data_IF_427245399014
#
_entry.id   IF_427245399014
#
_cell.length_a   1.000
_cell.length_b   1.000
_cell.length_c   1.000
_cell.angle_alpha   90.00
_cell.angle_beta   90.00
_cell.angle_gamma   90.00
#
_symmetry.space_group_name_H-M   'P 1'
#
loop_
_entity.id
_entity.type
_entity.pdbx_description
1 polymer ?
#
# COMPACT_ATOMS: atom_id res chain seq x y z
N UNK A 1 -66.22 -18.01 -20.83
CA UNK A 1 -66.41 -19.27 -20.25
C UNK A 1 -65.76 -19.43 -19.51
N UNK A 2 -67.15 -19.37 -18.14
CA UNK A 2 -66.13 -19.88 -17.16
C UNK A 2 -65.60 -20.90 -16.13
N UNK A 3 -64.51 -21.50 -15.98
CA UNK A 3 -65.07 -22.15 -14.82
C UNK A 3 -63.42 -22.21 -14.08
N UNK A 4 -64.41 -21.61 -12.67
CA UNK A 4 -63.72 -22.24 -10.93
C UNK A 4 -63.41 -23.65 -10.83
N UNK A 5 -62.30 -23.88 -9.79
CA UNK A 5 -62.11 -25.17 -9.44
C UNK A 5 -61.25 -24.42 -7.91
N UNK A 6 -61.79 -24.09 -7.34
CA UNK A 6 -61.99 -24.57 -5.39
C UNK A 6 -62.19 -25.55 -5.12
N UNK A 7 -61.05 -26.16 -4.45
CA UNK A 7 -60.65 -27.38 -3.52
C UNK A 7 -59.54 -26.83 -2.44
N UNK A 8 -59.44 -26.80 -1.44
CA UNK A 8 -60.45 -27.89 -0.02
C UNK A 8 -58.86 -27.75 1.13
N UNK A 9 -59.70 -26.79 2.31
CA UNK A 9 -58.88 -26.75 3.66
C UNK A 9 -58.65 -28.68 3.99
N UNK A 10 -57.81 -28.69 4.26
CA UNK A 10 -57.69 -29.70 5.55
C UNK A 10 -56.78 -29.60 6.53
N UNK A 11 -57.46 -28.65 7.82
CA UNK A 11 -56.60 -28.59 8.83
C UNK A 11 -56.68 -30.49 9.38
N UNK A 12 -55.80 -30.75 10.21
CA UNK A 12 -55.49 -31.98 10.89
C UNK A 12 -54.69 -31.31 12.23
N UNK A 13 -55.06 -31.73 13.16
CA UNK A 13 -54.27 -30.89 14.68
C UNK A 13 -53.75 -32.07 14.91
N UNK A 14 -52.74 -31.87 15.68
CA UNK A 14 -52.28 -32.35 17.39
C UNK A 14 -51.41 -34.02 17.78
N UNK A 15 -50.44 -33.87 18.01
CA UNK A 15 -49.17 -34.59 18.07
C UNK A 15 -48.54 -33.85 18.90
N UNK A 16 -48.53 -33.51 20.28
CA UNK A 16 -47.70 -33.07 21.50
C UNK A 16 -46.84 -34.37 21.84
N UNK A 17 -45.71 -34.53 21.08
CA UNK A 17 -45.08 -35.68 21.61
C UNK A 17 -43.63 -34.82 22.18
N UNK A 18 -42.91 -35.23 23.31
CA UNK A 18 -41.93 -34.38 23.99
C UNK A 18 -40.63 -34.86 23.02
N UNK A 19 -40.04 -33.93 22.60
CA UNK A 19 -38.38 -34.11 21.72
C UNK A 19 -37.53 -34.84 22.54
N UNK A 20 -36.78 -35.99 21.67
CA UNK A 20 -35.58 -36.03 22.51
C UNK A 20 -34.69 -35.32 22.45
N UNK A 21 -33.93 -35.26 23.91
CA UNK A 21 -32.73 -34.42 24.16
C UNK A 21 -31.59 -34.88 24.18
N UNK A 22 -31.25 -34.90 22.14
CA UNK A 22 -29.99 -35.47 22.41
C UNK A 22 -29.18 -34.83 20.94
N UNK A 23 -29.60 -33.36 20.92
CA UNK A 23 -28.36 -32.85 20.25
C UNK A 23 -26.89 -32.59 20.81
N UNK A 24 -26.32 -32.87 20.91
CA UNK A 24 -25.53 -32.22 21.82
C UNK A 24 -24.49 -31.26 20.71
N UNK A 25 -25.29 -30.22 20.90
CA UNK A 25 -23.95 -29.01 20.18
C UNK A 25 -22.36 -29.48 19.84
N UNK A 26 -22.50 -29.77 18.25
CA UNK A 26 -21.31 -30.25 17.98
C UNK A 26 -20.22 -28.66 18.13
N UNK A 27 -19.22 -28.81 19.27
CA UNK A 27 -18.73 -27.84 19.42
C UNK A 27 -17.98 -27.17 18.19
N UNK A 28 -18.16 -25.60 18.28
CA UNK A 28 -17.33 -24.72 16.97
C UNK A 28 -15.95 -24.95 17.04
N UNK A 29 -15.44 -25.39 15.72
CA UNK A 29 -14.29 -25.31 15.60
C UNK A 29 -13.78 -24.31 16.01
N UNK A 30 -13.39 -23.77 17.48
CA UNK A 30 -12.56 -22.99 17.48
C UNK A 30 -11.37 -23.07 16.53
N UNK A 31 -11.14 -22.81 15.16
CA UNK A 31 -9.91 -21.83 15.04
C UNK A 31 -8.86 -21.70 16.04
N UNK A 32 -7.95 -22.68 16.58
CA UNK A 32 -6.97 -22.06 17.57
C UNK A 32 -6.39 -21.34 16.53
N UNK A 33 -6.43 -20.11 16.46
CA UNK A 33 -5.50 -18.82 16.00
C UNK A 33 -4.01 -19.79 16.99
N UNK A 34 -3.37 -20.57 16.38
CA UNK A 34 -1.56 -20.51 16.77
C UNK A 34 -1.52 -19.04 17.09
N UNK A 35 -1.24 -18.98 18.22
CA UNK A 35 -0.33 -17.52 18.62
C UNK A 35 0.71 -17.89 18.09
N UNK A 36 0.96 -17.51 17.14
CA UNK A 36 2.39 -17.09 16.34
C UNK A 36 3.36 -16.22 17.92
N UNK A 37 4.29 -17.12 18.34
CA UNK A 37 4.43 -16.12 19.55
C UNK A 37 5.39 -14.76 18.13
N UNK A 38 4.85 -13.64 18.28
CA UNK A 38 5.68 -12.12 17.80
C UNK A 38 7.14 -12.63 18.18
N UNK A 39 7.65 -12.62 16.68
CA UNK A 39 9.34 -12.08 17.09
C UNK A 39 9.32 -11.25 17.66
N UNK A 40 10.28 -11.48 18.87
CA UNK A 40 10.98 -11.11 19.97
C UNK A 40 11.45 -10.32 19.26
N UNK A 41 11.15 -8.84 19.52
CA UNK A 41 12.38 -7.43 19.52
C UNK A 41 13.81 -8.07 18.26
N UNK A 42 13.86 -7.48 17.45
CA UNK A 42 14.93 -7.28 16.10
C UNK A 42 16.19 -8.29 16.46
N UNK A 43 16.00 -9.84 16.00
CA UNK A 43 17.01 -10.80 15.40
C UNK A 43 17.43 -9.37 14.01
N UNK A 44 17.96 -8.41 14.02
CA UNK A 44 18.20 -7.41 12.87
C UNK A 44 18.83 -8.84 11.53
N UNK A 45 17.86 -9.17 10.31
CA UNK A 45 18.26 -9.52 9.68
C UNK A 45 19.39 -9.32 9.20
N UNK A 46 20.56 -10.37 8.61
CA UNK A 46 21.92 -10.25 8.13
C UNK A 46 22.00 -9.18 6.94
N UNK A 47 22.63 -8.26 7.53
CA UNK A 47 22.89 -6.96 6.39
C UNK A 47 23.75 -7.62 5.13
N UNK A 48 22.90 -7.45 4.03
CA UNK A 48 23.73 -7.35 2.90
C UNK A 48 25.12 -6.52 3.06
N UNK A 49 26.39 -7.40 2.91
CA UNK A 49 27.46 -6.29 2.66
C UNK A 49 27.61 -5.54 1.78
N UNK A 50 28.76 -3.99 1.83
CA UNK A 50 28.22 -2.59 0.82
C UNK A 50 29.26 -3.56 -0.12
N UNK A 51 28.78 -3.17 -1.64
CA UNK A 51 30.12 -3.43 -2.68
C UNK A 51 30.96 -2.20 -2.62
N UNK A 52 31.92 -2.33 -3.39
CA UNK A 52 33.05 -0.87 -3.99
C UNK A 52 31.98 -0.07 -3.53
N UNK A 53 32.73 1.26 -3.25
CA UNK A 53 32.17 2.43 -3.38
C UNK A 53 31.21 2.78 -2.89
N UNK A 54 30.07 1.96 -2.15
CA UNK A 54 28.78 2.17 -1.62
C UNK A 54 28.95 2.48 -0.27
N UNK A 55 27.97 3.05 0.73
CA UNK A 55 27.98 3.72 1.84
C UNK A 55 26.55 3.56 2.52
N UNK A 56 26.21 3.78 3.66
CA UNK A 56 25.09 4.21 4.08
C UNK A 56 25.05 5.35 4.75
N UNK A 57 23.31 5.66 4.42
CA UNK A 57 22.74 7.06 4.86
C UNK A 57 21.94 6.47 5.98
N UNK A 58 21.68 6.65 7.30
CA UNK A 58 20.63 6.66 8.23
C UNK A 58 19.53 7.40 8.24
N UNK A 59 18.42 7.63 7.65
CA UNK A 59 17.74 8.61 8.09
C UNK A 59 16.19 8.03 9.34
N UNK A 60 16.15 8.83 10.32
CA UNK A 60 14.95 8.48 11.24
C UNK A 60 13.62 9.33 11.33
N UNK A 61 12.86 8.60 11.59
CA UNK A 61 11.48 9.80 11.20
C UNK A 61 11.59 10.11 12.70
N UNK A 62 11.00 11.32 13.14
CA UNK A 62 11.14 11.68 14.51
C UNK A 62 10.76 10.70 15.44
N UNK A 63 11.08 11.28 16.55
CA UNK A 63 11.89 10.26 18.22
C UNK A 63 10.08 10.74 18.54
N UNK A 64 8.99 8.88 18.78
CA UNK A 64 8.36 8.89 19.87
C UNK A 64 7.02 9.42 19.09
N UNK A 65 7.78 9.37 17.55
CA UNK A 65 6.02 10.02 16.95
C UNK A 65 4.81 8.87 17.41
N UNK A 66 3.98 9.73 18.03
CA UNK A 66 2.39 9.02 17.96
C UNK A 66 1.43 9.25 17.10
N UNK A 67 1.03 7.88 16.52
CA UNK A 67 -0.57 8.52 15.51
C UNK A 67 -1.31 8.85 16.05
N UNK A 68 -1.96 9.65 15.42
CA UNK A 68 -3.23 10.35 15.49
C UNK A 68 -4.17 10.52 14.80
N UNK A 69 -4.91 9.34 14.39
CA UNK A 69 -5.85 9.08 13.58
C UNK A 69 -7.33 10.08 13.83
N UNK A 70 -7.90 10.49 12.86
CA UNK A 70 -9.48 11.12 13.01
C UNK A 70 -10.23 10.08 13.61
N UNK A 71 -11.58 11.42 14.47
CA UNK A 71 -12.17 10.81 14.36
C UNK A 71 -12.78 9.54 14.29
N UNK A 72 -13.28 8.42 14.49
CA UNK A 72 -13.75 7.34 13.75
C UNK A 72 -12.57 6.72 12.38
N UNK A 73 -11.79 6.73 12.55
CA UNK A 73 -10.81 6.09 11.59
C UNK A 73 -9.88 5.58 12.68
N UNK A 74 -8.90 4.57 12.45
CA UNK A 74 -7.59 3.80 12.67
C UNK A 74 -6.29 4.13 12.27
N UNK A 75 -6.20 4.91 10.63
CA UNK A 75 -5.25 5.11 9.86
C UNK A 75 -5.05 6.39 10.34
N UNK A 76 -3.58 6.76 10.13
CA UNK A 76 -2.98 8.09 10.28
C UNK A 76 -1.58 8.08 9.00
N UNK A 77 -1.82 9.03 7.98
CA UNK A 77 -1.19 8.95 6.91
C UNK A 77 -0.26 10.24 7.19
N UNK A 78 1.01 9.84 7.85
CA UNK A 78 2.26 11.36 8.01
C UNK A 78 3.11 11.26 7.01
N UNK A 79 3.63 12.23 6.61
CA UNK A 79 4.77 12.58 5.72
C UNK A 79 5.72 13.56 6.50
N UNK A 80 6.94 12.61 6.68
CA UNK A 80 8.64 13.44 7.24
C UNK A 80 8.85 13.54 6.18
N UNK A 81 10.11 15.13 6.08
CA UNK A 81 11.23 15.45 5.00
C UNK A 81 12.31 15.13 6.22
N UNK A 82 13.02 14.45 5.44
CA UNK A 82 14.35 14.07 5.96
C UNK A 82 15.56 14.58 5.05
N UNK A 83 16.47 14.71 5.26
CA UNK A 83 18.04 15.04 4.17
C UNK A 83 18.94 14.46 4.49
N UNK A 84 19.13 13.62 3.68
CA UNK A 84 20.41 12.71 3.85
C UNK A 84 21.54 13.77 3.18
N UNK A 85 21.67 14.35 3.28
CA UNK A 85 23.17 15.49 3.25
C UNK A 85 23.64 15.57 2.34
N UNK A 86 23.03 15.02 0.89
CA UNK A 86 23.68 14.64 -0.91
C UNK A 86 24.07 16.20 -1.38
N UNK A 87 25.63 15.94 -0.87
CA UNK A 87 26.40 17.54 -1.87
C UNK A 87 26.68 17.17 -3.13
N UNK A 88 26.66 15.51 -3.70
CA UNK A 88 27.02 15.41 -5.09
C UNK A 88 25.84 14.55 -5.48
N UNK A 89 25.91 14.02 -6.91
CA UNK A 89 24.83 13.42 -6.95
C UNK A 89 25.43 11.76 -6.65
N UNK A 90 23.77 11.26 -6.44
CA UNK A 90 23.94 9.49 -5.93
C UNK A 90 23.38 8.48 -6.31
N UNK A 91 23.73 7.19 -6.32
CA UNK A 91 22.86 6.33 -6.93
C UNK A 91 22.37 5.43 -5.58
N UNK A 92 21.00 5.38 -5.33
CA UNK A 92 20.48 4.44 -4.83
C UNK A 92 20.20 3.14 -4.97
N UNK A 93 21.31 2.17 -4.57
CA UNK A 93 21.69 0.53 -4.74
C UNK A 93 20.43 -0.31 -3.79
N UNK A 94 20.48 0.12 -2.53
CA UNK A 94 18.95 -0.51 -2.04
C UNK A 94 18.62 0.52 -0.62
N UNK A 95 17.27 0.11 -0.26
CA UNK A 95 17.09 0.24 0.48
C UNK A 95 16.47 -0.82 1.92
N UNK A 96 16.65 -0.25 3.21
CA UNK A 96 16.04 -0.29 4.45
C UNK A 96 15.71 0.01 4.92
N UNK A 97 14.16 -0.36 5.35
CA UNK A 97 13.24 0.40 6.04
C UNK A 97 12.75 -0.81 7.30
N UNK A 98 13.13 0.03 8.56
CA UNK A 98 12.86 -1.03 10.00
C UNK A 98 12.19 0.50 10.50
N UNK A 99 10.74 -0.59 10.86
CA UNK A 99 10.03 0.18 11.51
C UNK A 99 10.09 0.27 12.98
N UNK A 100 9.98 1.10 13.36
CA UNK A 100 10.14 1.15 15.25
C UNK A 100 8.89 0.17 16.12
N UNK A 101 7.92 0.59 15.32
CA UNK A 101 6.66 -0.14 16.08
C UNK A 101 5.82 -0.93 15.05
N UNK A 102 6.58 -2.22 14.75
CA UNK A 102 5.61 -3.30 13.70
C UNK A 102 4.17 -3.54 13.95
N UNK A 103 3.94 -3.51 15.09
CA UNK A 103 2.86 -3.29 14.80
C UNK A 103 1.14 -2.40 14.91
N UNK A 104 1.90 -1.19 14.73
CA UNK A 104 0.40 0.21 14.09
C UNK A 104 1.23 0.15 12.74
N UNK A 105 3.00 0.19 12.40
CA UNK A 105 3.26 0.68 11.23
C UNK A 105 2.75 -0.28 10.44
N UNK A 106 1.75 -0.01 8.95
CA UNK A 106 1.18 -0.89 7.92
C UNK A 106 2.21 -0.46 6.80
N UNK A 107 2.39 0.21 6.16
CA UNK A 107 3.48 0.31 5.61
C UNK A 107 4.19 1.45 5.12
N UNK A 108 5.31 1.85 4.82
CA UNK A 108 6.46 2.73 4.54
C UNK A 108 6.55 3.06 2.98
N UNK A 109 6.39 4.22 2.35
CA UNK A 109 7.03 4.74 1.10
C UNK A 109 8.02 5.80 1.57
N UNK A 110 9.01 5.87 0.67
CA UNK A 110 10.27 6.26 0.65
C UNK A 110 10.47 7.41 -0.88
N UNK A 111 9.77 8.44 -1.04
CA UNK A 111 9.86 9.38 -2.06
C UNK A 111 11.33 10.75 -2.52
N UNK A 112 11.63 11.02 -3.28
CA UNK A 112 12.70 11.70 -3.27
C UNK A 112 12.21 12.84 -3.42
N UNK A 113 12.36 14.16 -3.19
CA UNK A 113 12.35 15.47 -3.31
C UNK A 113 13.37 16.37 -3.62
N UNK A 114 13.35 16.43 -5.42
CA UNK A 114 14.51 17.23 -5.50
C UNK A 114 14.58 18.54 -5.15
N UNK A 115 15.82 19.05 -5.38
CA UNK A 115 16.02 20.11 -4.25
C UNK A 115 15.61 21.46 -4.65
N UNK A 116 14.85 21.68 -6.12
CA UNK A 116 14.02 22.65 -6.15
C UNK A 116 12.58 22.64 -5.62
N UNK A 117 12.23 21.09 -4.69
CA UNK A 117 10.91 20.62 -4.17
C UNK A 117 10.58 21.24 -2.80
N UNK A 118 12.02 21.28 -2.31
CA UNK A 118 12.60 20.93 -0.61
C UNK A 118 11.47 22.45 0.07
N UNK A 119 11.40 23.37 -0.76
CA UNK A 119 10.69 24.50 -0.01
C UNK A 119 9.08 24.66 -0.11
N UNK A 120 8.77 23.57 -1.37
CA UNK A 120 7.33 23.48 -1.41
C UNK A 120 6.79 22.18 0.30
N UNK A 121 7.81 21.03 0.44
CA UNK A 121 7.98 20.09 1.13
C UNK A 121 7.87 20.82 2.84
N UNK A 122 8.81 21.74 2.65
CA UNK A 122 8.88 22.30 4.26
C UNK A 122 7.64 23.42 4.61
N UNK A 123 7.07 24.03 3.29
CA UNK A 123 5.52 24.26 3.37
C UNK A 123 4.83 23.63 4.03
N UNK A 124 4.58 22.53 3.19
CA UNK A 124 3.57 21.17 3.83
C UNK A 124 3.52 20.92 5.56
N UNK A 125 4.87 20.90 5.50
CA UNK A 125 5.17 20.87 7.34
C UNK A 125 4.95 21.61 7.72
N UNK A 126 5.24 22.54 7.95
CA UNK A 126 5.01 24.14 8.84
C UNK A 126 3.18 24.53 8.68
N UNK A 127 2.88 24.10 7.67
CA UNK A 127 1.34 24.41 7.52
C UNK A 127 0.10 23.53 8.15
N UNK A 128 1.16 22.12 8.29
CA UNK A 128 0.02 21.31 9.51
C UNK A 128 0.81 20.95 11.02
N UNK A 129 -0.13 20.65 11.75
CA UNK A 129 0.07 20.56 13.32
C UNK A 129 1.37 19.39 13.53
N UNK A 130 1.73 19.81 14.68
CA UNK A 130 3.02 18.51 15.08
C UNK A 130 4.32 18.43 13.69
N UNK A 131 4.88 17.02 14.12
CA UNK A 131 5.73 16.71 13.45
C UNK A 131 5.19 16.16 11.91
N UNK A 132 5.77 17.07 10.61
CA UNK A 132 5.44 16.21 9.29
C UNK A 132 3.72 16.63 9.12
N UNK A 133 3.11 16.15 8.05
CA UNK A 133 1.91 16.56 7.49
C UNK A 133 1.26 15.50 7.10
N UNK A 134 -0.27 15.68 6.80
CA UNK A 134 -0.88 14.74 6.67
C UNK A 134 -0.91 14.25 4.90
N UNK A 135 -0.84 13.15 3.98
CA UNK A 135 -0.47 13.02 2.82
C UNK A 135 -1.01 11.69 2.18
N UNK A 136 -2.18 11.45 2.76
CA UNK A 136 -3.08 10.20 1.76
C UNK A 136 -2.84 10.05 0.53
N UNK A 137 -2.54 9.34 -0.11
CA UNK A 137 -2.69 9.11 -1.64
C UNK A 137 -1.19 9.58 -2.18
N UNK A 138 -0.15 10.24 -1.69
CA UNK A 138 1.09 10.72 -2.03
C UNK A 138 1.73 11.85 -1.06
N UNK A 139 2.59 12.35 -1.78
CA UNK A 139 3.51 13.10 -1.04
C UNK A 139 2.50 14.99 -0.85
N UNK A 140 1.72 15.19 -1.68
CA UNK A 140 1.12 16.15 -1.72
C UNK A 140 2.15 17.20 -2.61
N UNK A 141 3.32 16.99 -2.65
CA UNK A 141 4.03 18.43 -2.97
C UNK A 141 4.36 18.56 -4.65
N UNK A 142 3.96 17.67 -5.57
CA UNK A 142 4.10 17.69 -6.92
C UNK A 142 2.35 18.65 -7.53
N UNK A 143 1.76 18.76 -6.63
CA UNK A 143 -0.09 18.74 -6.79
C UNK A 143 -1.05 17.58 -7.45
N UNK A 144 -2.42 17.67 -7.43
CA UNK A 144 -2.84 16.81 -8.07
C UNK A 144 -2.48 16.55 -9.64
N UNK A 145 -2.08 17.15 -10.45
CA UNK A 145 -1.58 16.61 -11.71
C UNK A 145 -0.04 16.32 -11.71
N UNK A 146 0.83 16.05 -10.44
CA UNK A 146 2.33 15.60 -10.25
C UNK A 146 2.42 14.65 -10.88
N UNK A 147 1.80 13.85 -10.51
CA UNK A 147 2.02 12.49 -10.47
C UNK A 147 2.74 12.24 -12.31
N UNK A 148 3.83 11.63 -12.19
CA UNK A 148 4.25 10.82 -13.18
C UNK A 148 4.31 9.20 -12.87
N UNK A 149 3.33 8.20 -13.19
CA UNK A 149 3.22 7.33 -13.08
C UNK A 149 3.72 5.91 -13.62
N UNK A 150 4.87 6.95 -14.98
CA UNK A 150 5.58 6.04 -15.25
C UNK A 150 6.86 6.29 -14.84
N UNK A 151 7.76 7.21 -14.33
CA UNK A 151 8.37 7.62 -13.73
C UNK A 151 8.05 8.48 -12.05
N UNK A 152 8.13 7.15 -11.36
CA UNK A 152 7.33 7.97 -10.21
C UNK A 152 8.64 8.21 -9.22
N UNK A 153 8.47 9.31 -7.96
CA UNK A 153 9.47 9.66 -7.18
C UNK A 153 10.12 8.43 -6.15
N UNK A 154 9.14 7.34 -6.12
CA UNK A 154 9.51 6.16 -5.28
C UNK A 154 10.92 5.71 -5.13
N UNK A 155 11.40 5.85 -4.63
CA UNK A 155 13.29 5.64 -3.85
C UNK A 155 13.12 4.09 -3.28
N UNK A 156 12.04 3.67 -2.35
CA UNK A 156 11.74 2.29 -1.76
C UNK A 156 10.44 2.47 -1.21
N UNK A 157 10.06 1.43 -0.91
CA UNK A 157 9.14 0.99 0.03
C UNK A 157 8.97 -0.15 0.94
N UNK A 158 8.06 -0.21 1.93
CA UNK A 158 7.67 -1.47 2.86
C UNK A 158 6.76 -2.01 3.06
N UNK A 159 6.43 -3.33 3.24
CA UNK A 159 5.06 -3.43 3.85
C UNK A 159 5.44 -4.60 4.93
N UNK A 160 4.56 -5.05 5.82
CA UNK A 160 4.79 -6.62 6.57
C UNK A 160 5.13 -7.46 5.65
N UNK A 161 6.64 -8.17 6.36
CA UNK A 161 7.22 -9.09 5.65
C UNK A 161 8.32 -8.55 4.40
N UNK A 162 8.77 -7.30 4.52
CA UNK A 162 9.64 -6.84 3.57
C UNK A 162 10.26 -6.36 4.15
N UNK A 163 12.28 -6.97 3.75
CA UNK A 163 13.08 -6.75 4.40
C UNK A 163 14.10 -5.76 3.86
N UNK A 164 15.59 -5.66 4.03
CA UNK A 164 16.18 -5.04 3.00
C UNK A 164 15.83 -5.37 1.19
N UNK A 165 16.36 -4.79 0.48
CA UNK A 165 16.23 -4.79 -0.94
C UNK A 165 17.33 -3.93 -1.61
N UNK A 166 17.97 -5.10 -1.69
CA UNK A 166 19.59 -4.57 -2.52
C UNK A 166 19.31 -4.36 -4.06
N UNK A 167 19.37 -3.29 -4.80
CA UNK A 167 19.08 -3.79 -6.47
C UNK A 167 20.73 -4.34 -7.44
N UNK A 168 20.12 -4.69 -8.48
CA UNK A 168 21.59 -5.25 -9.33
C UNK A 168 22.54 -4.94 -9.25
N UNK A 169 23.89 -5.14 -10.08
CA UNK A 169 24.74 -3.95 -9.31
C UNK A 169 25.32 -3.05 -10.66
N UNK A 170 24.11 -3.28 -11.90
CA UNK A 170 24.00 -2.76 -13.47
C UNK A 170 22.83 -1.50 -13.16
N UNK A 171 22.46 -0.94 -12.08
CA UNK A 171 21.28 -0.18 -12.05
C UNK A 171 21.47 0.43 -10.80
N UNK A 172 20.75 1.56 -10.46
CA UNK A 172 20.49 2.34 -9.43
C UNK A 172 19.27 3.04 -9.86
N UNK A 173 18.62 3.91 -8.41
CA UNK A 173 17.98 4.85 -8.67
C UNK A 173 18.51 6.20 -8.17
N UNK A 174 18.55 7.20 -9.57
CA UNK A 174 19.18 8.70 -9.13
C UNK A 174 19.41 9.41 -8.39
N UNK A 175 19.59 10.32 -7.05
CA UNK A 175 19.16 11.20 -6.48
C UNK A 175 20.26 12.05 -6.69
N UNK A 176 19.68 13.41 -7.36
CA UNK A 176 20.58 14.86 -7.52
C UNK A 176 20.94 15.46 -6.25
N UNK A 177 21.87 16.46 -5.91
CA UNK A 177 22.75 16.38 -5.27
C UNK A 177 21.67 18.15 -4.52
N UNK A 178 21.62 18.35 -3.24
CA UNK A 178 20.47 18.71 -2.38
C UNK A 178 19.37 17.92 -2.46
N UNK A 179 19.18 16.70 -2.99
CA UNK A 179 17.86 16.03 -2.52
C UNK A 179 17.54 15.48 -1.52
N UNK A 180 16.25 15.46 -1.22
CA UNK A 180 15.87 15.34 0.18
C UNK A 180 15.05 14.28 0.41
N UNK A 181 14.44 13.32 0.98
CA UNK A 181 13.62 12.28 0.85
C UNK A 181 11.86 12.51 1.92
N UNK A 182 10.84 12.03 1.46
CA UNK A 182 10.07 12.05 2.27
C UNK A 182 9.48 10.62 2.27
N UNK A 183 9.45 10.44 3.82
CA UNK A 183 9.15 9.05 3.67
C UNK A 183 7.50 9.38 4.83
N UNK A 184 6.76 8.35 3.89
CA UNK A 184 5.23 8.93 3.96
C UNK A 184 5.24 7.75 4.86
N UNK A 185 4.67 7.91 6.07
CA UNK A 185 4.29 6.41 6.79
C UNK A 185 2.79 6.13 7.10
N UNK A 186 1.86 4.77 6.71
CA UNK A 186 0.82 4.66 7.02
C UNK A 186 0.77 3.93 8.15
N UNK A 187 0.08 4.62 9.48
CA UNK A 187 0.09 3.75 10.53
C UNK A 187 -1.50 3.24 10.56
N UNK A 188 -1.58 2.42 11.20
CA UNK A 188 -3.12 1.63 11.67
C UNK A 188 -3.18 1.51 13.25
N UNK A 189 -3.97 1.59 13.63
CA UNK A 189 -4.22 1.49 15.10
C UNK A 189 -5.18 0.57 15.53
N UNK A 190 -5.28 0.44 14.84
CA UNK A 190 -6.74 -0.94 14.99
C UNK A 190 -6.13 -2.16 16.44
N UNK A 191 -5.40 -2.64 15.95
CA UNK A 191 -4.44 -4.03 16.73
C UNK A 191 -3.68 -3.35 17.92
N UNK A 192 -2.95 -2.28 17.80
CA UNK A 192 -2.40 -1.91 18.58
C UNK A 192 -1.80 -0.12 18.89
N UNK A 193 -1.41 0.11 19.54
CA UNK A 193 -0.97 2.06 19.72
C UNK A 193 0.19 1.87 20.26
N UNK A 194 1.05 3.06 20.89
CA UNK A 194 2.26 3.25 21.09
C UNK A 194 2.91 4.44 20.04
N UNK A 195 4.43 4.50 20.36
CA UNK A 195 5.33 5.04 19.67
C UNK A 195 5.64 4.65 19.08
N UNK A 196 6.49 5.17 17.46
CA UNK A 196 7.03 4.83 16.57
C UNK A 196 8.47 5.78 16.16
N UNK A 197 9.42 4.92 15.77
CA UNK A 197 10.76 5.71 15.35
C UNK A 197 11.24 4.92 14.62
N UNK A 198 10.61 5.18 13.13
CA UNK A 198 11.25 4.27 12.07
C UNK A 198 12.45 4.54 11.91
N UNK A 199 13.49 3.32 11.27
CA UNK A 199 14.87 3.78 10.78
C UNK A 199 14.51 3.51 8.55
N UNK A 200 15.06 4.93 8.27
CA UNK A 200 15.18 4.47 6.51
C UNK A 200 16.92 4.44 6.31
N UNK A 201 17.17 3.07 5.67
CA UNK A 201 18.50 3.09 5.72
C UNK A 201 19.09 3.16 4.05
N UNK A 202 19.55 3.88 3.41
CA UNK A 202 19.73 4.54 2.33
C UNK A 202 20.92 3.45 2.05
N UNK A 203 21.19 2.56 0.93
CA UNK A 203 22.33 2.15 0.38
C UNK A 203 23.19 2.92 -1.08
N UNK A 204 23.77 3.88 -0.47
CA UNK A 204 24.44 4.76 -1.78
C UNK A 204 25.68 4.95 -2.56
N UNK A 205 25.65 4.97 -3.76
CA UNK A 205 27.19 5.31 -4.59
C UNK A 205 27.28 6.45 -5.22
N UNK A 206 28.58 6.45 -5.66
CA UNK A 206 28.74 7.96 -6.20
C UNK A 206 28.05 7.47 -7.95
N UNK A 207 27.25 8.85 -7.97
CA UNK A 207 26.48 8.84 -9.99
C UNK A 207 28.41 8.94 -10.61
N UNK A 208 28.70 9.86 -10.06
CA UNK A 208 30.29 10.30 -11.18
C UNK A 208 30.96 8.97 -11.23
N UNK A 209 31.18 8.81 -12.57
CA UNK A 209 32.07 7.53 -13.11
C UNK A 209 31.28 6.39 -13.15
N UNK A 210 29.85 6.28 -12.65
CA UNK A 210 29.30 4.93 -12.70
C UNK A 210 28.50 4.66 -14.22
N UNK A 211 28.79 3.56 -14.15
CA UNK A 211 28.22 2.60 -15.30
C UNK A 211 27.14 1.78 -15.43
N UNK A 212 26.49 2.57 -14.16
CA UNK A 212 24.99 2.23 -13.54
C UNK A 212 23.68 2.81 -14.59
N UNK A 213 22.64 1.69 -14.84
CA UNK A 213 21.24 2.20 -15.60
C UNK A 213 20.66 2.89 -14.89
N UNK A 214 19.87 4.10 -14.48
CA UNK A 214 19.19 4.61 -14.07
C UNK A 214 17.69 3.55 -13.80
N UNK A 215 17.38 3.04 -12.51
CA UNK A 215 16.68 2.57 -12.53
C UNK A 215 14.98 3.33 -11.82
N UNK A 216 13.71 2.90 -12.43
CA UNK A 216 12.85 4.16 -12.18
C UNK A 216 11.36 3.52 -11.62
N UNK A 217 10.74 3.28 -10.81
CA UNK A 217 9.60 3.08 -10.24
C UNK A 217 8.69 3.56 -11.62
N UNK A 218 7.47 2.70 -11.69
CA UNK A 218 6.74 2.64 -12.36
C UNK A 218 5.49 2.13 -11.30
N UNK A 219 4.25 2.57 -11.61
CA UNK A 219 3.18 2.67 -10.81
C UNK A 219 2.26 2.40 -11.62
N UNK A 220 1.29 1.06 -11.40
CA UNK A 220 0.07 0.82 -12.08
C UNK A 220 -0.97 0.22 -11.00
N UNK A 221 -1.60 1.87 -10.79
CA UNK A 221 -2.60 1.63 -10.08
C UNK A 221 -3.71 1.04 -10.65
N UNK A 222 -4.88 0.25 -10.15
CA UNK A 222 -5.94 0.16 -10.49
C UNK A 222 -7.24 0.82 -9.04
N UNK A 223 -8.08 0.92 -9.45
CA UNK A 223 -9.59 0.91 -9.08
C UNK A 223 -9.40 0.09 -7.91
N UNK A 224 -9.68 0.59 -6.85
CA UNK A 224 -10.20 -0.03 -5.78
C UNK A 224 -11.63 -0.17 -4.81
N UNK A 225 -12.82 -0.46 -5.33
CA UNK A 225 -14.31 0.03 -5.07
C UNK A 225 -14.97 -1.34 -5.09
N UNK A 226 -14.99 -1.75 -3.66
CA UNK A 226 -15.88 -2.20 -3.07
C UNK A 226 -17.21 -2.23 -3.22
N UNK A 227 -18.31 -2.78 -3.34
CA UNK A 227 -19.54 -2.98 -3.13
C UNK A 227 -19.86 -3.64 -1.92
N UNK A 228 -20.98 -2.88 -1.10
CA UNK A 228 -21.21 -3.69 0.29
C UNK A 228 -21.53 -4.82 -0.09
N UNK A 229 -21.58 -5.70 1.03
CA UNK A 229 -22.38 -7.02 0.97
C UNK A 229 -23.90 -7.43 0.87
N UNK A 230 -24.43 -7.89 0.31
CA UNK A 230 -25.99 -7.95 0.14
C UNK A 230 -26.23 -8.40 1.61
N UNK A 231 -27.17 -7.79 1.95
CA UNK A 231 -27.83 -7.55 3.65
C UNK A 231 -26.94 -6.86 4.47
N UNK A 232 -26.11 -6.05 4.22
CA UNK A 232 -25.41 -5.15 4.99
C UNK A 232 -24.91 -3.78 4.33
N UNK A 233 -26.20 -2.98 3.80
CA UNK A 233 -26.11 -1.87 3.17
C UNK A 233 -26.97 -0.57 3.57
N UNK A 234 -26.87 -1.19 5.32
CA UNK A 234 -27.51 0.37 6.47
C UNK A 234 -26.25 0.81 6.51
N UNK A 235 -25.21 0.92 6.26
CA UNK A 235 -24.01 1.54 6.34
C UNK A 235 -24.47 3.35 5.85
N UNK A 236 -24.05 4.02 5.78
CA UNK A 236 -23.97 5.56 5.07
C UNK A 236 -22.73 5.72 3.38
N UNK A 237 -21.71 4.79 4.40
CA UNK A 237 -20.81 4.86 3.05
C UNK A 237 -21.07 3.44 2.39
N UNK A 238 -22.18 3.29 2.33
CA UNK A 238 -22.87 2.13 0.98
C UNK A 238 -23.11 2.45 -0.08
N UNK A 239 -23.66 4.24 0.20
CA UNK A 239 -23.17 5.35 -1.05
C UNK A 239 -22.24 5.34 -1.52
N UNK A 240 -21.72 5.50 -2.84
CA UNK A 240 -20.47 5.60 -3.29
C UNK A 240 -19.81 7.19 -2.99
N UNK A 241 -20.37 8.32 -2.95
CA UNK A 241 -20.61 9.77 -3.03
C UNK A 241 -20.44 9.94 -1.51
N UNK A 242 -20.98 9.26 -0.65
CA UNK A 242 -20.66 9.05 1.05
C UNK A 242 -19.50 8.63 1.46
N UNK A 243 -19.04 7.67 0.69
CA UNK A 243 -17.73 7.02 1.04
C UNK A 243 -16.32 7.98 0.12
N UNK A 244 -16.56 8.26 -0.52
CA UNK A 244 -15.62 9.27 -1.16
C UNK A 244 -15.43 10.40 -0.67
N UNK A 245 -16.55 11.39 -0.23
CA UNK A 245 -16.77 12.45 0.83
C UNK A 245 -16.33 12.05 2.16
N UNK A 246 -16.31 10.65 2.70
CA UNK A 246 -15.67 10.51 4.11
C UNK A 246 -14.12 10.81 3.71
N UNK A 247 -13.32 10.21 2.83
CA UNK A 247 -12.29 9.93 2.55
C UNK A 247 -11.88 11.05 2.23
N UNK A 248 -12.03 12.18 1.70
CA UNK A 248 -11.79 13.54 1.41
C UNK A 248 -11.68 14.18 2.89
N UNK A 249 -12.64 13.93 3.63
CA UNK A 249 -12.66 15.07 5.03
C UNK A 249 -11.98 14.00 5.78
N UNK A 250 -11.60 13.16 5.61
CA UNK A 250 -10.36 12.31 6.85
C UNK A 250 -9.01 12.56 6.77
N UNK A 251 -8.63 12.47 5.10
CA UNK A 251 -7.34 12.49 4.37
C UNK A 251 -6.45 13.87 4.14
N UNK A 252 -7.58 14.85 3.69
CA UNK A 252 -7.82 16.10 3.17
C UNK A 252 -7.53 15.76 1.78
N UNK A 253 -8.31 15.11 0.86
CA UNK A 253 -7.78 14.94 -0.66
C UNK A 253 -8.89 16.07 -1.24
N UNK A 254 -7.82 16.60 -1.65
CA UNK A 254 -8.95 17.57 -3.03
C UNK A 254 -9.52 17.25 -4.40
N UNK A 255 -9.17 16.29 -4.40
CA UNK A 255 -9.61 15.14 -5.89
C UNK A 255 -9.87 13.73 -4.89
N UNK A 256 -11.08 13.32 -5.68
CA UNK A 256 -11.16 11.83 -5.47
C UNK A 256 -10.23 10.60 -6.11
N UNK A 257 -9.43 10.44 -5.45
CA UNK A 257 -8.40 9.19 -6.02
C UNK A 257 -9.46 8.23 -6.76
N UNK A 258 -10.35 7.44 -6.23
CA UNK A 258 -11.07 6.74 -7.14
C UNK A 258 -11.49 7.26 -8.42
N UNK A 259 -12.39 8.38 -7.94
CA UNK A 259 -12.73 9.13 -9.41
C UNK A 259 -11.74 9.52 -10.83
N UNK A 260 -10.35 9.92 -10.40
CA UNK A 260 -9.01 9.54 -10.89
C UNK A 260 -8.99 8.52 -11.87
N UNK A 261 -9.45 7.07 -10.58
CA UNK A 261 -8.68 6.04 -11.46
C UNK A 261 -9.54 5.75 -12.28
N UNK A 262 -11.34 5.46 -12.12
CA UNK A 262 -11.92 5.38 -13.56
C UNK A 262 -11.53 5.58 -14.73
N UNK A 263 -11.57 7.14 -14.55
CA UNK A 263 -10.79 7.87 -15.49
C UNK A 263 -9.78 7.76 -16.46
N UNK A 264 -8.55 7.10 -15.24
CA UNK A 264 -7.09 6.69 -16.38
C UNK A 264 -7.74 5.59 -16.52
N UNK A 265 -8.12 4.53 -16.25
CA UNK A 265 -8.65 3.06 -16.31
C UNK A 265 -9.81 2.51 -17.27
N UNK A 266 -10.49 3.45 -17.02
CA UNK A 266 -11.87 3.08 -18.17
C UNK A 266 -12.75 2.22 -18.04
N UNK A 267 -12.90 1.58 -16.79
CA UNK A 267 -13.56 0.76 -16.25
C UNK A 267 -14.77 0.97 -15.48
N UNK A 268 -15.87 -0.31 -15.62
CA UNK A 268 -16.95 0.05 -14.66
C UNK A 268 -16.14 0.05 -12.81
N UNK A 269 -16.54 1.27 -12.37
CA UNK A 269 -16.37 1.59 -10.67
C UNK A 269 -16.31 0.54 -10.18
N UNK A 270 -17.27 -0.56 -9.68
CA UNK A 270 -17.75 -0.99 -8.36
C UNK A 270 -17.45 -2.57 -8.88
N UNK A 271 -16.59 -3.55 -7.98
CA UNK A 271 -16.67 -4.98 -8.37
C UNK A 271 -15.34 -5.28 -7.47
N UNK A 272 -15.64 -6.85 -7.53
CA UNK A 272 -14.91 -7.90 -6.82
C UNK A 272 -13.71 -7.84 -7.35
N UNK A 273 -13.82 -7.45 -8.30
CA UNK A 273 -12.56 -7.60 -9.31
C UNK A 273 -12.26 -6.19 -10.68
N UNK A 274 -11.21 -5.63 -10.10
CA UNK A 274 -11.07 -4.58 -11.25
C UNK A 274 -9.83 -4.61 -11.96
N UNK A 275 -9.33 -4.13 -12.52
CA UNK A 275 -8.15 -3.86 -13.39
C UNK A 275 -7.95 -2.83 -14.42
N UNK A 276 -6.95 -2.29 -14.87
CA UNK A 276 -6.14 -0.88 -15.38
C UNK A 276 -5.46 -1.16 -16.12
N UNK A 277 -5.51 -0.79 -17.35
CA UNK A 277 -4.37 -1.28 -18.91
C UNK A 277 -4.07 0.31 -19.08
N UNK A 278 -2.51 0.41 -19.33
CA UNK A 278 -1.90 1.42 -19.21
C UNK A 278 -0.56 1.15 -20.45
N UNK A 279 -0.28 1.95 -21.88
CA UNK A 279 0.16 2.22 -22.76
C UNK A 279 1.79 2.40 -22.38
N UNK A 280 2.65 1.85 -22.43
CA UNK A 280 4.12 2.26 -22.12
C UNK A 280 4.34 2.51 -23.48
N UNK A 281 5.12 3.55 -23.34
CA UNK A 281 5.30 5.16 -24.22
C UNK A 281 7.13 4.79 -24.96
N UNK A 282 7.42 4.45 -23.90
CA UNK A 282 8.92 4.15 -24.54
C UNK A 282 9.62 2.79 -24.29
N UNK A 283 10.26 2.29 -25.13
CA UNK A 283 10.84 0.85 -25.06
C UNK A 283 11.42 0.93 -22.93
N UNK A 284 11.11 -0.39 -22.42
CA UNK A 284 12.03 -0.27 -20.82
C UNK A 284 12.42 -2.19 -20.77
N UNK A 285 13.14 -1.87 -19.72
CA UNK A 285 13.48 -3.49 -19.44
C UNK A 285 12.51 -3.11 -17.98
N UNK A 286 11.91 -4.21 -17.42
CA UNK A 286 11.39 -4.31 -16.32
C UNK A 286 12.43 -5.21 -15.67
N UNK A 287 12.94 -4.97 -14.19
CA UNK A 287 13.47 -5.75 -13.77
C UNK A 287 13.07 -6.41 -12.31
N UNK A 288 11.54 -5.65 -12.49
CA UNK A 288 10.96 -6.44 -10.56
C UNK A 288 9.79 -6.18 -10.70
N UNK A 289 8.85 -6.77 -9.87
CA UNK A 289 7.44 -6.84 -9.91
C UNK A 289 7.20 -6.34 -8.44
N UNK A 290 6.09 -5.71 -8.30
CA UNK A 290 5.64 -6.44 -7.00
C UNK A 290 4.09 -5.76 -6.56
N UNK A 291 3.39 -6.87 -6.25
CA UNK A 291 1.98 -6.30 -5.65
C UNK A 291 1.55 -5.81 -4.61
N UNK A 292 1.18 -5.18 -4.79
CA UNK A 292 0.43 -4.10 -3.07
C UNK A 292 -1.25 -4.10 -2.85
N UNK A 293 -2.15 -4.98 -2.23
CA UNK A 293 -3.47 -5.01 -1.77
C UNK A 293 -3.63 -4.28 -0.17
N UNK A 294 -4.52 -4.08 0.29
CA UNK A 294 -4.96 -3.89 1.49
C UNK A 294 -5.58 -5.09 1.81
N UNK A 295 -6.44 -5.30 3.28
CA UNK A 295 -6.86 -6.50 3.76
C UNK A 295 -7.89 -7.21 3.24
N UNK A 296 -8.47 -7.07 2.20
CA UNK A 296 -9.79 -7.58 1.86
C UNK A 296 -9.08 -7.72 0.27
N UNK A 297 -8.10 -7.76 0.19
CA UNK A 297 -7.07 -7.97 -1.50
C UNK A 297 -6.91 -9.37 -1.34
N UNK A 298 -7.24 -10.57 -2.36
CA UNK A 298 -6.98 -11.64 -2.87
C UNK A 298 -6.09 -12.32 -3.93
N UNK A 299 -6.33 -11.50 -4.44
CA UNK A 299 -5.24 -11.57 -5.65
C UNK A 299 -4.87 -10.75 -6.54
N UNK A 300 -3.34 -10.37 -7.29
CA UNK A 300 -2.91 -9.80 -8.09
C UNK A 300 -2.12 -9.88 -8.92
N UNK A 301 -2.52 -9.57 -10.16
CA UNK A 301 -1.38 -9.92 -11.07
C UNK A 301 -1.06 -8.77 -12.36
N UNK A 302 -0.22 -9.02 -12.99
CA UNK A 302 0.40 -8.32 -14.06
C UNK A 302 0.89 -9.19 -15.15
N UNK A 303 0.13 -8.21 -16.35
CA UNK A 303 0.25 -8.93 -17.82
C UNK A 303 0.94 -7.83 -18.35
N UNK A 304 1.93 -8.31 -19.03
CA UNK A 304 2.50 -7.36 -20.42
C UNK A 304 1.89 -7.95 -21.94
N UNK A 305 1.31 -6.97 -22.75
CA UNK A 305 1.03 -7.17 -24.07
C UNK A 305 -0.40 -8.23 -23.74
N UNK A 306 -0.72 -7.98 -22.91
CA UNK A 306 -2.25 -8.82 -22.62
C UNK A 306 -3.27 -8.48 -23.51
N UNK A 307 -3.49 -10.21 -24.32
CA UNK A 307 -4.25 -10.23 -25.58
C UNK A 307 -3.74 -10.13 -26.87
N UNK A 308 -2.27 -10.17 -26.81
CA UNK A 308 -1.50 -10.57 -28.07
C UNK A 308 -0.90 -11.93 -27.97
N UNK A 309 -0.29 -12.19 -29.00
CA UNK A 309 0.76 -13.30 -28.90
C UNK A 309 1.70 -13.15 -28.65
N UNK A 310 2.33 -12.41 -28.16
CA UNK A 310 3.92 -11.48 -27.07
C UNK A 310 3.29 -11.86 -25.54
N UNK A 311 1.88 -11.80 -25.11
CA UNK A 311 1.13 -11.76 -23.30
C UNK A 311 2.15 -12.69 -22.64
N UNK A 312 2.56 -12.08 -21.80
CA UNK A 312 3.56 -12.84 -20.65
C UNK A 312 3.10 -12.00 -19.34
N UNK A 313 2.77 -13.13 -18.71
CA UNK A 313 2.79 -12.59 -16.52
C UNK A 313 3.88 -12.53 -16.21
N UNK A 314 4.01 -11.22 -15.78
CA UNK A 314 5.09 -10.98 -15.09
C UNK A 314 4.93 -11.00 -13.42
N UNK A 315 4.08 -10.60 -13.16
CA UNK A 315 3.45 -10.88 -11.74
C UNK A 315 2.70 -11.72 -11.48
N UNK A 316 2.31 -13.08 -10.28
CA UNK A 316 1.10 -13.65 -10.08
C UNK A 316 0.81 -14.23 -8.83
N UNK A 317 0.15 -13.89 -8.61
CA UNK A 317 0.04 -13.74 -6.57
C UNK A 317 -1.87 -14.21 -6.75
N UNK A 318 -1.59 -15.54 -6.60
CA UNK A 318 -2.82 -16.31 -7.07
C UNK A 318 -3.79 -16.04 -5.64
N UNK A 319 -2.98 -16.35 -4.26
CA UNK A 319 -3.14 -15.73 -2.92
C UNK A 319 -2.38 -14.94 -2.15
N UNK A 320 -3.49 -13.60 -1.83
CA UNK A 320 -2.51 -12.36 -1.81
C UNK A 320 -2.79 -12.74 0.06
N UNK A 321 -1.34 -12.62 0.52
CA UNK A 321 -1.63 -12.57 1.68
C UNK A 321 -0.48 -11.03 2.47
N UNK A 322 -1.47 -10.39 3.21
CA UNK A 322 -0.99 -9.45 3.35
C UNK A 322 0.43 -9.24 4.25
N UNK A 323 1.13 -10.07 4.63
CA UNK A 323 2.18 -10.26 5.19
C UNK A 323 3.13 -10.50 4.31
N UNK A 324 3.15 -10.74 3.44
CA UNK A 324 4.07 -11.42 2.30
C UNK A 324 3.80 -10.44 1.56
N UNK A 325 4.22 -9.00 1.16
CA UNK A 325 4.23 -8.28 0.02
C UNK A 325 5.69 -8.29 -0.64
N UNK A 326 6.93 -8.98 -0.73
CA UNK A 326 7.65 -8.84 -1.06
C UNK A 326 7.49 -8.48 -2.85
N UNK A 327 8.81 -7.61 -3.46
CA UNK A 327 9.04 -8.09 -4.79
C UNK A 327 9.73 -8.87 -5.49
N UNK A 328 9.24 -9.36 -6.48
CA UNK A 328 9.49 -10.48 -7.25
C UNK A 328 10.81 -9.98 -8.55
N UNK A 329 11.92 -10.27 -8.64
CA UNK A 329 12.64 -10.30 -9.37
C UNK A 329 12.43 -11.06 -10.39
N UNK A 330 12.46 -10.17 -11.94
CA UNK A 330 12.56 -10.95 -13.17
C UNK A 330 13.68 -10.83 -13.88
N UNK A 331 13.99 -12.21 -14.50
CA UNK A 331 14.95 -12.91 -14.90
C UNK A 331 14.84 -12.50 -16.89
#
# INVERSE_FOLDING_TARGET
MVAAVTVGLLLTACGSGPLPSNLAAKEGHQVEHASSASPSASESLPQTPLRAGEHFVELKTPADYRPTPKAGSTDDYRCFLLDPGLTEPELVSGVNIIPGNPNIVHHVIVSQVPASQVARAQALDAADAGDGWTCFGGTGIGGVGGRNLDKSDWVGAWAPGGGERVMSEDVGIPLEAGTQVVVQMHFNTLTGGGADTSLVRLRLSPAAGSAKKALNTMLLPAPVELPCRLGHTESPLCDRAAAIDDVKTRFGETVATADLLHVLCGGDPIGDTQQCTRSVREPMVIRAAAGHMHLLGRSITIDVDKGTPQAKRILDVPVYDFDDQGSRALS
#
